data_IF_937575211021
#
_entry.id   IF_937575211021
#
_cell.length_a   1.000
_cell.length_b   1.000
_cell.length_c   1.000
_cell.angle_alpha   90.00
_cell.angle_beta   90.00
_cell.angle_gamma   90.00
#
_symmetry.space_group_name_H-M   'P 1'
#
loop_
_entity.id
_entity.type
_entity.pdbx_description
1 polymer ?
#
# COMPACT_ATOMS: atom_id res chain seq x y z
N UNK A 1 -28.13 38.05 5.13
CA UNK A 1 -28.02 36.89 5.90
C UNK A 1 -29.67 35.98 5.89
N UNK A 2 -30.64 36.89 5.82
CA UNK A 2 -32.19 35.96 5.77
C UNK A 2 -32.82 35.56 4.40
N UNK A 3 -32.00 36.46 3.28
CA UNK A 3 -31.91 35.75 1.82
C UNK A 3 -31.20 34.74 1.14
N UNK A 4 -32.06 33.81 0.65
CA UNK A 4 -31.52 32.78 -0.54
C UNK A 4 -30.04 33.04 -0.98
N UNK A 5 -29.43 31.86 -0.66
CA UNK A 5 -27.85 32.04 -1.09
C UNK A 5 -28.13 31.57 -2.64
N UNK A 6 -28.98 31.64 -3.23
CA UNK A 6 -28.90 31.75 -4.57
C UNK A 6 -30.72 31.51 -5.43
N UNK A 7 -30.44 32.28 -6.04
CA UNK A 7 -32.21 32.54 -6.93
C UNK A 7 -32.66 31.64 -7.18
N UNK A 8 -33.70 31.13 -6.95
CA UNK A 8 -34.02 29.85 -7.18
C UNK A 8 -34.63 29.84 -9.25
N UNK A 9 -34.54 28.54 -9.43
CA UNK A 9 -35.19 28.49 -11.27
C UNK A 9 -36.65 28.87 -11.08
N UNK A 10 -37.03 29.07 -12.25
CA UNK A 10 -38.78 29.52 -12.29
C UNK A 10 -39.49 28.01 -12.08
N UNK A 11 -40.13 28.67 -11.27
CA UNK A 11 -41.15 27.44 -10.66
C UNK A 11 -40.47 26.67 -9.41
N UNK A 12 -39.11 26.52 -8.92
CA UNK A 12 -38.94 26.17 -7.48
C UNK A 12 -39.41 27.20 -6.28
N UNK A 13 -39.73 26.45 -5.41
CA UNK A 13 -40.01 27.38 -4.23
C UNK A 13 -38.64 26.56 -3.49
N UNK A 14 -38.05 27.92 -2.68
CA UNK A 14 -36.81 27.48 -1.70
C UNK A 14 -37.56 26.38 -0.59
N UNK A 15 -36.42 25.60 -0.18
CA UNK A 15 -37.39 24.97 1.32
C UNK A 15 -35.97 25.56 2.17
N UNK A 16 -36.40 25.73 3.19
CA UNK A 16 -34.89 26.27 3.98
C UNK A 16 -35.19 24.84 5.58
N UNK A 17 -36.33 24.35 5.37
CA UNK A 17 -36.12 23.95 6.97
C UNK A 17 -35.97 21.81 6.52
N UNK A 18 -36.21 21.38 5.96
CA UNK A 18 -36.20 20.23 5.61
C UNK A 18 -35.24 20.25 3.84
N UNK A 19 -34.21 20.31 3.77
CA UNK A 19 -34.26 20.75 1.95
C UNK A 19 -33.61 19.31 1.50
N UNK A 20 -34.00 18.88 0.36
CA UNK A 20 -33.75 17.56 -0.05
C UNK A 20 -31.90 17.17 -0.07
N UNK A 21 -31.49 16.07 0.56
CA UNK A 21 -30.30 15.73 0.89
C UNK A 21 -29.91 14.30 0.12
N UNK A 22 -28.91 13.95 0.58
CA UNK A 22 -28.01 12.73 0.21
C UNK A 22 -27.40 12.23 1.33
N UNK A 23 -27.52 12.87 2.20
CA UNK A 23 -26.81 12.59 3.70
C UNK A 23 -26.42 11.18 4.43
N UNK A 24 -27.24 10.02 4.31
CA UNK A 24 -27.45 8.49 4.11
C UNK A 24 -26.21 8.15 2.99
N UNK A 25 -26.11 8.70 2.02
CA UNK A 25 -25.07 8.43 0.97
C UNK A 25 -23.65 8.68 1.93
N UNK A 26 -23.30 10.19 1.74
CA UNK A 26 -22.39 11.09 2.83
C UNK A 26 -21.95 10.06 3.63
N UNK A 27 -22.57 10.01 5.14
CA UNK A 27 -22.66 8.65 6.23
C UNK A 27 -22.15 7.52 5.52
N UNK A 28 -22.14 6.54 4.58
CA UNK A 28 -21.77 5.42 4.11
C UNK A 28 -20.33 5.27 3.21
N UNK A 29 -20.29 6.47 2.71
CA UNK A 29 -19.61 6.68 1.75
C UNK A 29 -17.90 7.11 2.49
N UNK A 30 -18.16 8.22 3.54
CA UNK A 30 -17.20 8.79 4.73
C UNK A 30 -16.67 7.71 5.50
N UNK A 31 -17.68 6.94 6.03
CA UNK A 31 -17.67 5.88 6.99
C UNK A 31 -16.84 4.54 6.61
N UNK A 32 -17.39 4.33 5.23
CA UNK A 32 -16.28 3.25 4.53
C UNK A 32 -14.99 3.57 4.48
N UNK A 33 -14.81 4.64 4.07
CA UNK A 33 -13.57 5.29 3.53
C UNK A 33 -12.94 5.39 4.71
N UNK A 34 -13.47 5.81 5.89
CA UNK A 34 -12.74 6.00 7.02
C UNK A 34 -12.60 4.60 7.51
N UNK A 35 -13.19 3.38 7.40
CA UNK A 35 -12.91 1.88 8.35
C UNK A 35 -11.49 0.97 7.34
N UNK A 36 -11.64 1.42 6.45
CA UNK A 36 -10.58 0.71 5.20
C UNK A 36 -9.05 1.37 5.33
N UNK A 37 -9.32 2.85 5.58
CA UNK A 37 -8.29 3.35 5.96
C UNK A 37 -7.22 3.03 7.25
N UNK A 38 -8.33 3.06 8.39
CA UNK A 38 -8.17 2.87 9.32
C UNK A 38 -7.41 1.15 9.78
N UNK A 39 -7.90 0.49 9.33
CA UNK A 39 -7.21 -0.90 9.15
C UNK A 39 -6.34 -1.27 8.36
N UNK A 40 -5.92 -0.31 7.14
CA UNK A 40 -4.40 -0.23 6.26
C UNK A 40 -3.56 0.36 7.51
N UNK A 41 -3.95 0.95 8.00
CA UNK A 41 -2.75 1.95 8.82
C UNK A 41 -2.51 1.16 9.89
N UNK A 42 -3.81 -0.18 10.45
CA UNK A 42 -3.30 -0.94 11.80
C UNK A 42 -2.39 -2.21 11.01
N UNK A 43 -2.90 -3.02 10.20
CA UNK A 43 -2.27 -3.95 9.64
C UNK A 43 -0.86 -3.42 9.14
N UNK A 44 -0.83 -1.98 8.87
CA UNK A 44 0.66 -2.09 8.57
C UNK A 44 1.65 -1.30 9.54
N UNK A 45 1.33 -0.71 10.40
CA UNK A 45 2.13 -0.36 11.81
C UNK A 45 2.09 -1.90 12.17
N UNK A 46 1.38 -2.98 12.68
CA UNK A 46 1.77 -4.38 13.20
C UNK A 46 2.51 -4.76 12.11
N UNK A 47 2.82 -4.91 11.00
CA UNK A 47 3.59 -5.37 9.93
C UNK A 47 5.23 -4.87 10.21
N UNK A 48 5.20 -3.20 10.17
CA UNK A 48 6.66 -2.77 9.83
C UNK A 48 7.23 -2.62 11.77
N UNK A 49 6.37 -2.48 12.71
CA UNK A 49 6.44 -1.79 14.11
C UNK A 49 7.05 -3.07 14.77
N UNK A 50 6.08 -4.03 14.44
CA UNK A 50 6.08 -5.02 15.92
C UNK A 50 6.55 -6.37 15.18
N UNK A 51 6.14 -6.78 13.74
CA UNK A 51 6.87 -8.12 13.00
C UNK A 51 7.99 -7.86 12.42
N UNK A 52 8.58 -6.83 11.72
CA UNK A 52 9.59 -6.40 11.33
C UNK A 52 10.48 -5.47 12.35
N UNK A 53 9.97 -4.86 13.03
CA UNK A 53 10.79 -4.17 14.62
C UNK A 53 11.93 -2.72 13.87
N UNK A 54 11.26 -2.61 12.20
CA UNK A 54 11.82 -1.45 11.98
C UNK A 54 11.34 0.11 11.39
N UNK A 55 11.14 0.90 12.45
CA UNK A 55 10.61 2.38 12.18
C UNK A 55 11.50 2.74 11.29
N UNK A 56 10.88 3.38 9.93
CA UNK A 56 11.56 4.39 9.42
C UNK A 56 10.62 5.53 9.10
N UNK A 57 10.72 6.25 7.51
CA UNK A 57 10.34 7.84 7.65
C UNK A 57 8.89 7.34 7.03
N UNK A 58 9.25 6.38 5.83
CA UNK A 58 7.81 6.28 5.66
C UNK A 58 6.44 6.31 6.33
N UNK A 59 6.82 5.60 7.78
CA UNK A 59 5.67 5.37 8.79
C UNK A 59 5.35 6.06 9.40
N UNK A 60 6.01 7.19 9.13
CA UNK A 60 5.98 8.37 10.32
C UNK A 60 5.21 9.70 9.13
N UNK A 61 5.23 9.43 8.01
CA UNK A 61 4.77 9.90 7.31
C UNK A 61 3.16 9.89 6.84
N UNK A 62 3.09 8.21 7.15
CA UNK A 62 1.95 7.62 7.20
C UNK A 62 1.09 7.96 8.14
N UNK A 63 1.43 8.15 9.21
CA UNK A 63 1.19 8.87 10.68
C UNK A 63 0.60 9.97 10.80
N UNK A 64 1.01 10.71 9.92
CA UNK A 64 1.00 12.42 9.84
C UNK A 64 0.22 12.30 8.38
N UNK A 65 -0.07 11.84 7.76
CA UNK A 65 -1.27 11.79 6.50
C UNK A 65 -2.63 11.28 6.91
N UNK A 66 -2.68 10.07 8.23
CA UNK A 66 -3.68 9.65 8.84
C UNK A 66 -4.03 10.44 9.86
N UNK A 67 -3.12 11.30 10.78
CA UNK A 67 -3.51 13.00 11.39
C UNK A 67 -4.46 13.42 10.53
N UNK A 68 -3.43 13.92 9.50
CA UNK A 68 -4.36 15.03 8.25
C UNK A 68 -5.40 14.40 7.96
N UNK A 69 -5.78 13.10 7.61
CA UNK A 69 -7.10 12.71 7.23
C UNK A 69 -8.08 12.73 8.03
N UNK A 70 -7.90 12.42 9.67
CA UNK A 70 -8.77 12.86 10.46
C UNK A 70 -9.33 14.77 10.42
N UNK A 71 -8.65 15.32 9.62
CA UNK A 71 -9.48 17.00 9.80
C UNK A 71 -10.39 16.52 8.51
N UNK A 72 -9.86 15.63 7.32
CA UNK A 72 -11.06 15.75 6.29
C UNK A 72 -12.58 14.82 7.16
N UNK A 73 -12.05 13.70 7.71
CA UNK A 73 -13.19 13.29 8.33
C UNK A 73 -14.26 13.93 9.24
N UNK A 74 -13.66 15.19 10.30
CA UNK A 74 -14.02 15.70 10.36
C UNK A 74 -14.96 16.84 9.99
N UNK A 75 -14.26 17.65 9.14
CA UNK A 75 -14.84 18.57 7.98
C UNK A 75 -15.96 17.42 7.38
N UNK A 76 -15.77 16.47 6.73
CA UNK A 76 -16.70 15.39 6.09
C UNK A 76 -18.13 15.03 7.09
N UNK A 77 -18.09 14.89 8.03
CA UNK A 77 -18.99 14.52 9.26
C UNK A 77 -19.79 15.86 9.33
N UNK A 78 -19.28 16.77 9.78
CA UNK A 78 -19.62 17.99 9.95
C UNK A 78 -20.50 19.06 8.82
N UNK A 79 -20.00 18.61 7.52
CA UNK A 79 -20.85 18.85 6.68
C UNK A 79 -21.72 17.79 6.40
N UNK A 80 -22.32 16.58 7.34
CA UNK A 80 -23.53 16.01 6.97
C UNK A 80 -24.56 16.90 7.60
N UNK A 81 -24.10 17.33 9.02
CA UNK A 81 -25.20 18.10 9.68
C UNK A 81 -25.28 19.82 9.58
N UNK A 82 -24.59 20.21 8.55
CA UNK A 82 -24.87 21.76 8.78
C UNK A 82 -23.98 21.85 7.12
N UNK A 83 -24.44 21.97 6.09
CA UNK A 83 -26.33 21.76 5.96
C UNK A 83 -26.56 20.48 5.21
N UNK A 84 -25.73 19.51 5.23
CA UNK A 84 -26.11 18.13 4.10
C UNK A 84 -25.63 18.47 2.82
N UNK A 85 -25.11 16.86 2.71
CA UNK A 85 -24.33 17.07 1.09
C UNK A 85 -26.07 17.13 -0.23
N UNK A 86 -25.54 16.97 -1.23
CA UNK A 86 -26.33 17.54 -2.23
C UNK A 86 -27.47 18.80 -2.51
N UNK A 87 -27.22 19.29 -1.29
CA UNK A 87 -28.38 20.72 -1.27
C UNK A 87 -27.55 21.79 -1.97
N UNK A 88 -29.02 22.54 -2.70
CA UNK A 88 -28.80 23.10 -3.50
C UNK A 88 -28.66 24.46 -2.70
N UNK A 89 -28.38 25.75 -3.54
CA UNK A 89 -27.81 26.69 -2.55
C UNK A 89 -28.99 27.47 -2.61
N UNK A 90 -30.00 27.52 -3.39
CA UNK A 90 -31.14 28.38 -3.07
C UNK A 90 -31.94 27.76 -2.02
N UNK A 91 -31.35 26.39 -1.23
CA UNK A 91 -32.73 26.12 -0.39
C UNK A 91 -31.41 26.57 1.08
N UNK A 92 -30.62 27.31 1.03
CA UNK A 92 -30.21 27.34 2.07
C UNK A 92 -29.67 29.11 1.89
N UNK A 93 -29.73 29.60 3.59
CA UNK A 93 -29.65 30.79 4.07
C UNK A 93 -28.40 31.28 3.77
N UNK A 94 -28.14 32.34 3.00
CA UNK A 94 -26.76 33.05 3.47
C UNK A 94 -25.89 32.91 4.90
N UNK A 95 -27.26 32.94 5.86
CA UNK A 95 -26.29 32.91 7.28
C UNK A 95 -25.68 31.43 7.35
N UNK A 96 -26.34 30.41 6.98
CA UNK A 96 -26.15 29.38 6.84
C UNK A 96 -25.21 28.27 6.19
N UNK A 97 -24.23 29.42 4.88
CA UNK A 97 -23.39 29.15 4.26
C UNK A 97 -21.72 29.15 5.03
N UNK A 98 -21.74 30.14 5.86
CA UNK A 98 -20.58 30.35 6.65
C UNK A 98 -19.77 28.88 7.31
N UNK A 99 -20.43 28.28 8.14
CA UNK A 99 -20.05 27.04 8.71
C UNK A 99 -19.57 25.90 7.77
N UNK A 100 -20.68 26.09 6.82
CA UNK A 100 -20.33 25.02 5.73
C UNK A 100 -19.13 25.15 4.89
N UNK A 101 -18.55 26.47 4.71
CA UNK A 101 -17.19 27.52 3.98
C UNK A 101 -16.23 27.24 4.72
N UNK A 102 -16.69 27.61 5.76
CA UNK A 102 -15.43 27.27 6.81
C UNK A 102 -15.07 25.44 7.40
N UNK A 103 -15.69 24.40 6.73
CA UNK A 103 -15.96 23.64 7.13
C UNK A 103 -14.66 22.35 5.48
N UNK A 104 -15.44 23.42 4.44
CA UNK A 104 -14.70 23.29 3.15
C UNK A 104 -12.94 23.85 3.50
N UNK A 105 -12.88 24.63 4.06
CA UNK A 105 -11.25 24.75 3.92
C UNK A 105 -11.07 24.34 4.70
N UNK A 106 -11.10 23.63 5.63
CA UNK A 106 -10.70 22.69 6.79
C UNK A 106 -10.50 21.13 5.94
N UNK A 107 -11.27 20.72 4.90
CA UNK A 107 -11.23 19.75 4.19
C UNK A 107 -10.37 19.98 3.55
N UNK A 108 -10.16 21.38 2.95
CA UNK A 108 -9.10 21.56 1.48
C UNK A 108 -7.30 21.48 2.08
N UNK A 109 -7.43 22.43 2.91
CA UNK A 109 -6.13 22.27 3.93
C UNK A 109 -5.72 20.71 4.44
N UNK A 110 -6.51 19.95 5.24
CA UNK A 110 -6.51 18.72 5.28
C UNK A 110 -6.14 17.85 4.34
N UNK A 111 -6.87 17.64 2.95
CA UNK A 111 -6.37 16.50 1.91
C UNK A 111 -5.64 17.23 0.88
N UNK A 112 -4.91 18.79 1.32
CA UNK A 112 -3.62 19.29 0.64
C UNK A 112 -2.51 18.66 1.44
N UNK A 113 -2.28 18.32 2.61
CA UNK A 113 -1.59 17.30 3.71
C UNK A 113 -1.74 16.03 3.67
N UNK A 114 -2.36 15.40 3.38
CA UNK A 114 -3.45 13.71 3.18
C UNK A 114 -2.25 13.72 2.09
N UNK A 115 -2.41 14.21 0.46
CA UNK A 115 -1.97 13.39 -0.64
C UNK A 115 -0.70 13.46 -0.45
N UNK A 116 0.03 14.39 -0.59
CA UNK A 116 1.54 14.70 -0.45
C UNK A 116 2.36 13.72 0.73
N UNK A 117 1.95 13.72 1.55
CA UNK A 117 2.40 12.59 2.39
C UNK A 117 2.20 11.64 2.12
N UNK A 118 1.04 11.18 1.55
CA UNK A 118 0.57 9.04 1.12
C UNK A 118 1.81 9.57 -0.01
N UNK A 119 1.72 10.30 -0.98
CA UNK A 119 2.28 9.82 -2.38
C UNK A 119 3.99 9.81 -1.94
N UNK A 120 4.79 10.83 -0.92
CA UNK A 120 5.84 10.91 -0.95
C UNK A 120 6.19 9.32 0.32
N UNK A 121 5.35 9.02 1.15
CA UNK A 121 5.56 7.62 1.48
C UNK A 121 5.55 6.37 0.85
N UNK A 122 4.99 6.42 -0.39
CA UNK A 122 4.54 5.12 -1.10
C UNK A 122 5.52 5.28 -2.31
N UNK A 123 6.15 6.19 -2.54
CA UNK A 123 7.32 6.73 -3.21
C UNK A 123 8.63 5.96 -2.66
N UNK A 124 8.83 6.72 -1.47
CA UNK A 124 10.04 6.41 -0.73
C UNK A 124 9.59 4.39 -0.61
N UNK A 125 8.92 3.75 -0.27
CA UNK A 125 8.63 2.28 0.04
C UNK A 125 8.97 1.98 -1.09
N UNK A 126 8.65 2.18 -2.32
CA UNK A 126 8.98 1.95 -3.67
C UNK A 126 10.19 1.70 -4.13
N UNK A 127 10.86 2.83 -3.90
CA UNK A 127 12.48 3.24 -3.70
C UNK A 127 12.77 1.93 -3.22
N UNK A 128 12.59 1.90 -2.36
CA UNK A 128 13.08 0.60 -0.87
C UNK A 128 13.19 -0.60 -1.75
N UNK A 129 12.02 -0.90 -2.39
CA UNK A 129 11.62 -2.41 -3.08
C UNK A 129 12.11 -2.14 -3.99
N UNK A 130 12.14 -1.56 -5.17
CA UNK A 130 13.07 -1.49 -6.72
C UNK A 130 14.13 -1.14 -6.62
N UNK A 131 14.99 -0.36 -5.75
CA UNK A 131 16.45 0.00 -5.71
C UNK A 131 16.83 -0.58 -4.42
N UNK A 132 16.80 -1.74 -4.33
CA UNK A 132 17.78 -2.62 -3.46
C UNK A 132 19.38 -2.97 -3.74
N UNK A 133 20.22 -2.03 -3.40
CA UNK A 133 21.67 -1.99 -3.82
C UNK A 133 22.09 -0.74 -3.67
N UNK A 134 23.14 -0.63 -4.72
CA UNK A 134 23.96 0.54 -5.21
C UNK A 134 23.44 1.22 -6.42
N UNK A 135 22.10 0.87 -6.72
CA UNK A 135 21.62 1.45 -8.00
C UNK A 135 20.96 3.30 -7.52
N UNK A 136 21.14 4.01 -6.78
CA UNK A 136 20.95 5.49 -6.55
C UNK A 136 20.69 5.78 -8.02
N UNK A 137 22.07 5.49 -8.85
CA UNK A 137 21.79 6.67 -10.52
C UNK A 137 20.88 6.20 -11.51
N UNK A 138 19.85 5.55 -10.92
CA UNK A 138 18.71 4.91 -11.95
C UNK A 138 17.86 5.54 -12.63
N UNK A 139 17.36 5.68 -13.45
CA UNK A 139 15.80 6.46 -13.66
C UNK A 139 14.98 6.75 -13.06
N UNK A 140 14.43 5.08 -12.34
CA UNK A 140 13.67 5.02 -11.26
C UNK A 140 13.83 6.24 -10.30
N UNK A 141 14.72 6.19 -9.76
CA UNK A 141 15.34 6.83 -8.13
C UNK A 141 15.11 8.32 -8.61
N UNK A 142 15.39 8.53 -9.45
CA UNK A 142 14.99 10.22 -10.16
C UNK A 142 14.12 11.00 -10.45
N UNK A 143 13.40 9.67 -10.72
CA UNK A 143 11.54 9.87 -11.23
C UNK A 143 11.10 9.86 -9.79
N UNK A 144 11.41 9.10 -9.17
CA UNK A 144 10.10 9.20 -7.75
C UNK A 144 11.02 10.14 -6.63
N UNK A 145 12.34 10.74 -6.98
CA UNK A 145 12.95 11.89 -6.12
C UNK A 145 12.49 13.51 -7.49
N UNK A 146 12.19 13.40 -8.25
CA UNK A 146 11.47 14.58 -9.03
C UNK A 146 9.88 14.21 -8.34
N UNK A 147 8.98 13.76 -8.52
CA UNK A 147 7.74 13.41 -7.75
C UNK A 147 7.42 13.72 -6.41
N UNK A 148 8.31 13.05 -5.78
CA UNK A 148 8.56 13.42 -3.99
C UNK A 148 8.66 15.37 -4.66
N UNK A 149 9.39 15.69 -4.61
CA UNK A 149 10.01 17.23 -4.73
C UNK A 149 8.38 17.81 -5.50
N UNK A 150 7.68 17.71 -6.36
CA UNK A 150 6.74 18.09 -6.72
C UNK A 150 5.51 18.33 -5.68
N UNK A 151 5.47 16.82 -5.30
CA UNK A 151 4.33 16.62 -3.90
C UNK A 151 4.61 17.69 -3.14
N UNK A 152 5.63 17.79 -2.44
CA UNK A 152 6.23 18.64 -1.13
C UNK A 152 5.80 20.26 -1.72
N UNK A 153 6.39 20.68 -2.41
CA UNK A 153 6.81 21.52 -2.87
C UNK A 153 5.14 22.40 -3.60
N UNK A 154 4.38 21.56 -4.11
CA UNK A 154 2.70 21.69 -4.43
C UNK A 154 1.72 21.39 -3.14
N UNK A 155 1.94 20.90 -2.10
CA UNK A 155 1.10 20.48 -1.32
C UNK A 155 1.30 21.44 -0.41
N UNK A 156 2.63 22.15 -0.18
CA UNK A 156 2.87 23.32 0.78
C UNK A 156 2.05 24.46 0.10
N UNK A 157 2.36 24.81 -1.68
CA UNK A 157 2.08 25.87 -2.19
C UNK A 157 0.51 25.75 -2.44
N UNK A 158 -0.48 24.36 -1.97
CA UNK A 158 -1.81 24.58 -2.06
C UNK A 158 -2.56 24.96 -0.54
N UNK A 159 -1.38 24.48 0.58
CA UNK A 159 -2.25 25.01 1.94
C UNK A 159 -1.85 26.17 1.96
N UNK A 160 -0.62 26.96 1.36
CA UNK A 160 -0.32 28.26 1.42
C UNK A 160 -1.68 29.12 0.88
N UNK A 161 -2.14 29.05 -0.47
CA UNK A 161 -2.84 29.43 -0.79
C UNK A 161 -4.55 29.74 -0.39
N UNK A 162 -4.69 28.03 -0.20
CA UNK A 162 -6.25 28.21 0.50
C UNK A 162 -6.29 28.88 1.27
N UNK A 163 -5.07 29.05 2.44
CA UNK A 163 -5.75 30.14 3.60
C UNK A 163 -5.25 31.59 3.48
N UNK A 164 -4.52 31.75 2.36
CA UNK A 164 -4.43 33.22 1.65
C UNK A 164 -5.42 33.71 0.71
N UNK A 165 -6.42 32.83 0.40
CA UNK A 165 -7.46 32.75 -0.56
C UNK A 165 -7.64 34.62 -0.75
N UNK A 166 -8.25 35.21 0.72
CA UNK A 166 -8.88 36.02 0.71
C UNK A 166 -7.70 36.91 2.29
N UNK A 167 -8.30 38.67 1.80
CA UNK A 167 -7.64 39.41 3.07
C UNK A 167 -9.20 40.38 3.17
N UNK A 168 -9.64 40.51 4.34
CA UNK A 168 -8.75 39.62 5.79
C UNK A 168 -9.29 37.94 5.51
N UNK A 169 -8.59 37.32 5.99
CA UNK A 169 -8.66 35.73 6.28
C UNK A 169 -10.11 35.09 6.62
N UNK A 170 -10.77 35.62 7.84
CA UNK A 170 -12.50 35.12 8.09
C UNK A 170 -12.84 35.62 7.02
N UNK A 171 -13.21 36.51 5.59
CA UNK A 171 -13.71 36.82 4.64
C UNK A 171 -13.55 35.00 3.82
N UNK A 172 -12.93 34.51 4.02
CA UNK A 172 -12.91 33.22 3.40
C UNK A 172 -14.53 32.49 3.50
N UNK A 173 -15.16 32.75 5.34
CA UNK A 173 -16.15 32.00 5.75
C UNK A 173 -17.06 33.24 6.01
N UNK A 174 -16.58 33.69 5.83
CA UNK A 174 -17.82 35.35 6.39
C UNK A 174 -17.93 36.34 4.82
N UNK A 175 -18.32 35.72 4.29
CA UNK A 175 -18.26 36.06 2.58
C UNK A 175 -19.02 37.68 2.84
N UNK A 176 -19.81 38.00 3.55
CA UNK A 176 -20.26 39.12 3.77
C UNK A 176 -19.34 40.51 4.22
N UNK A 177 -18.00 39.97 4.88
CA UNK A 177 -17.09 41.34 5.01
C UNK A 177 -16.63 41.94 3.67
N UNK A 178 -16.37 42.95 3.34
CA UNK A 178 -15.62 43.50 2.50
C UNK A 178 -13.97 42.89 2.38
N UNK A 179 -13.82 42.08 1.18
CA UNK A 179 -12.38 41.77 1.24
C UNK A 179 -11.81 41.42 -0.05
N UNK A 180 -10.89 41.01 -0.41
CA UNK A 180 -10.11 40.91 -1.94
C UNK A 180 -9.37 39.63 -1.80
N UNK A 181 -10.14 38.71 -2.62
CA UNK A 181 -9.97 37.60 -2.66
C UNK A 181 -9.94 37.62 -4.26
N UNK A 182 -8.77 36.55 -4.28
CA UNK A 182 -8.31 35.64 -5.76
C UNK A 182 -9.22 34.42 -6.08
N UNK A 183 -9.08 34.51 -7.17
CA UNK A 183 -10.13 33.17 -7.81
C UNK A 183 -9.52 31.90 -7.34
N UNK A 184 -10.33 31.22 -6.01
CA UNK A 184 -10.25 29.83 -6.03
C UNK A 184 -10.38 29.10 -7.12
N UNK A 185 -11.17 28.90 -7.89
CA UNK A 185 -11.03 28.00 -9.02
C UNK A 185 -10.50 27.54 -9.98
N UNK A 186 -9.12 28.70 -10.18
CA UNK A 186 -8.04 28.09 -11.13
C UNK A 186 -6.83 27.54 -10.06
N UNK A 187 -6.78 27.80 -8.58
CA UNK A 187 -5.98 27.73 -8.06
C UNK A 187 -6.48 25.88 -7.19
N UNK A 188 -7.89 25.77 -7.21
CA UNK A 188 -8.40 24.06 -6.94
C UNK A 188 -8.02 23.30 -8.60
N UNK A 189 -8.63 23.83 -10.05
CA UNK A 189 -8.21 23.56 -11.23
C UNK A 189 -6.84 22.87 -11.54
N UNK A 190 -6.30 24.14 -11.41
CA UNK A 190 -4.41 23.62 -11.39
C UNK A 190 -4.32 22.87 -10.22
N UNK A 191 -4.68 22.66 -9.01
CA UNK A 191 -3.95 21.31 -8.12
C UNK A 191 -4.57 19.94 -8.91
N UNK A 192 -5.81 19.86 -9.16
CA UNK A 192 -6.46 18.77 -9.76
C UNK A 192 -5.78 18.40 -11.08
N UNK A 193 -5.29 18.97 -11.69
CA UNK A 193 -4.20 18.70 -12.94
C UNK A 193 -2.97 18.31 -12.50
N UNK A 194 -2.06 18.60 -11.41
CA UNK A 194 -1.08 18.56 -10.90
C UNK A 194 -1.01 17.32 -9.95
N UNK A 195 -2.18 16.53 -9.51
CA UNK A 195 -2.47 15.34 -8.84
C UNK A 195 -2.51 14.40 -9.88
N UNK A 196 -3.73 14.79 -10.71
CA UNK A 196 -3.48 13.86 -12.40
C UNK A 196 -2.72 13.33 -12.80
N UNK A 197 -2.19 14.57 -12.79
CA UNK A 197 -0.61 14.28 -13.54
C UNK A 197 0.63 13.62 -12.75
N UNK A 198 0.27 13.58 -11.28
CA UNK A 198 1.45 12.78 -10.37
C UNK A 198 0.93 11.72 -10.58
N UNK A 199 -0.39 10.96 -10.34
CA UNK A 199 -1.12 9.78 -10.28
C UNK A 199 -0.69 9.16 -11.82
N UNK A 200 -0.59 9.15 -12.74
CA UNK A 200 -0.48 8.59 -14.30
C UNK A 200 1.09 8.99 -13.92
N UNK A 201 1.75 9.56 -13.64
CA UNK A 201 3.62 9.16 -13.40
C UNK A 201 3.98 8.06 -12.62
N UNK A 202 2.72 7.91 -11.31
CA UNK A 202 3.32 6.89 -10.32
C UNK A 202 2.91 5.60 -11.24
N UNK A 203 1.50 5.30 -11.61
CA UNK A 203 1.40 4.23 -12.42
C UNK A 203 2.40 3.67 -13.18
N UNK A 204 2.75 4.66 -14.11
CA UNK A 204 3.99 4.49 -15.41
C UNK A 204 5.57 4.15 -14.81
N UNK A 205 5.21 5.00 -13.63
CA UNK A 205 7.19 4.58 -13.08
C UNK A 205 7.56 2.77 -13.47
N UNK A 206 6.89 2.42 -11.96
CA UNK A 206 7.36 0.73 -11.96
C UNK A 206 6.87 -0.48 -13.06
N UNK A 207 5.59 0.52 -14.22
CA UNK A 207 5.53 -0.81 -15.18
C UNK A 207 7.16 -1.13 -15.91
N UNK A 208 7.90 0.21 -15.80
CA UNK A 208 8.91 0.03 -16.95
C UNK A 208 10.18 -0.87 -16.31
N UNK A 209 10.08 -0.63 -14.93
CA UNK A 209 11.00 -1.79 -14.20
C UNK A 209 10.52 -3.63 -14.60
N UNK A 210 9.05 -3.27 -14.21
CA UNK A 210 8.31 -4.47 -14.18
C UNK A 210 8.36 -5.39 -15.49
N UNK A 211 8.08 -4.65 -16.54
CA UNK A 211 8.28 -5.50 -17.64
C UNK A 211 9.79 -6.05 -18.16
N UNK A 212 10.59 -5.68 -17.46
CA UNK A 212 12.07 -6.34 -17.76
C UNK A 212 12.71 -7.78 -16.87
N UNK A 213 11.50 -7.67 -16.07
CA UNK A 213 11.84 -8.55 -14.69
C UNK A 213 11.02 -9.32 -14.67
N UNK A 214 12.11 -10.84 -14.91
CA UNK A 214 11.74 -12.53 -14.55
C UNK A 214 11.01 -12.58 -13.47
N UNK A 215 9.49 -12.38 -12.76
CA UNK A 215 9.57 -12.38 -11.53
C UNK A 215 8.44 -14.16 -11.56
N UNK A 216 8.26 -14.97 -10.54
CA UNK A 216 7.36 -15.79 -10.29
C UNK A 216 5.57 -15.23 -9.51
N UNK A 217 4.87 -15.94 -10.10
CA UNK A 217 3.76 -15.56 -9.89
C UNK A 217 3.07 -15.58 -8.78
N UNK A 218 3.62 -15.34 -7.84
CA UNK A 218 3.00 -14.92 -6.49
C UNK A 218 3.37 -13.45 -5.96
N UNK A 219 4.86 -13.41 -7.13
CA UNK A 219 5.04 -11.54 -6.85
C UNK A 219 4.53 -10.74 -7.98
N UNK A 220 4.15 -11.20 -8.97
CA UNK A 220 3.11 -10.73 -10.12
C UNK A 220 1.67 -10.64 -9.94
N UNK A 221 1.08 -11.69 -8.94
CA UNK A 221 -0.12 -10.98 -8.55
C UNK A 221 -0.02 -9.98 -7.06
N UNK A 222 0.81 -9.65 -6.39
CA UNK A 222 0.86 -8.57 -5.39
C UNK A 222 1.39 -7.31 -6.27
N UNK A 223 2.06 -7.61 -7.47
CA UNK A 223 2.42 -6.15 -8.54
C UNK A 223 1.21 -5.49 -8.89
N UNK A 224 0.08 -6.88 -9.40
CA UNK A 224 -0.45 -6.83 -10.27
C UNK A 224 -1.85 -6.12 -9.27
N UNK A 225 -1.76 -6.29 -7.92
CA UNK A 225 -2.87 -5.59 -7.48
C UNK A 225 -2.21 -4.20 -6.93
N UNK A 226 -1.21 -3.85 -6.64
CA UNK A 226 -0.98 -2.16 -6.44
C UNK A 226 -1.01 -1.61 -8.08
N UNK A 227 -0.51 -2.19 -9.02
CA UNK A 227 -1.23 -1.61 -10.23
C UNK A 227 -2.85 -1.57 -10.63
N UNK A 228 -3.44 -1.85 -10.01
CA UNK A 228 -4.91 -2.10 -9.81
C UNK A 228 -5.59 -0.99 -9.56
N UNK A 229 -4.66 -1.26 -8.20
CA UNK A 229 -5.52 -0.35 -7.28
C UNK A 229 -4.84 1.58 -7.38
N UNK A 230 -3.81 1.52 -8.41
CA UNK A 230 -3.12 2.42 -9.04
C UNK A 230 -3.40 3.34 -9.67
N UNK A 231 -4.20 2.52 -10.97
CA UNK A 231 -5.23 2.93 -12.11
C UNK A 231 -6.59 3.08 -11.00
N UNK A 232 -6.76 2.50 -10.01
CA UNK A 232 -8.31 2.63 -10.18
C UNK A 232 -8.16 4.33 -9.31
N UNK A 233 -6.92 4.77 -8.57
CA UNK A 233 -6.60 6.27 -7.54
C UNK A 233 -6.46 6.89 -8.83
N UNK A 234 -6.02 6.95 -9.77
CA UNK A 234 -6.02 7.96 -11.41
C UNK A 234 -6.90 8.01 -11.99
N UNK A 235 -7.82 7.45 -11.87
CA UNK A 235 -9.23 7.30 -12.90
C UNK A 235 -10.05 8.09 -11.68
N UNK A 236 -10.45 7.63 -10.40
CA UNK A 236 -10.82 9.14 -9.39
C UNK A 236 -9.91 10.00 -9.48
N UNK A 237 -8.98 10.09 -9.60
CA UNK A 237 -8.52 11.81 -9.42
C UNK A 237 -9.20 12.39 -10.69
N UNK A 238 -8.55 11.75 -11.80
CA UNK A 238 -9.49 12.09 -13.03
C UNK A 238 -10.81 12.54 -13.19
N UNK A 239 -11.81 11.42 -12.35
CA UNK A 239 -12.91 11.87 -12.52
C UNK A 239 -13.04 13.35 -11.74
N UNK A 240 -12.40 12.91 -10.30
CA UNK A 240 -12.35 14.41 -9.92
C UNK A 240 -12.60 15.48 -10.67
N UNK A 241 -11.02 15.91 -11.21
CA UNK A 241 -10.84 16.96 -12.16
C UNK A 241 -11.82 17.25 -13.09
N UNK A 242 -12.58 16.15 -13.73
CA UNK A 242 -13.91 16.76 -14.29
C UNK A 242 -14.91 17.31 -13.84
N UNK A 243 -14.91 17.11 -12.19
CA UNK A 243 -16.10 17.69 -11.62
C UNK A 243 -15.42 18.88 -10.60
N UNK A 244 -14.20 19.02 -10.61
CA UNK A 244 -13.45 20.21 -10.52
C UNK A 244 -14.11 21.37 -11.56
N UNK A 245 -14.04 21.05 -13.02
CA UNK A 245 -14.40 21.60 -14.23
C UNK A 245 -15.53 22.03 -14.24
N UNK A 246 -16.50 20.98 -13.92
CA UNK A 246 -17.80 21.54 -13.88
C UNK A 246 -18.74 22.67 -12.76
N UNK A 247 -17.76 22.00 -11.14
CA UNK A 247 -17.90 22.62 -10.03
C UNK A 247 -17.39 24.63 -10.80
N UNK A 248 -16.38 24.98 -11.28
CA UNK A 248 -15.99 26.07 -11.64
C UNK A 248 -16.48 26.57 -12.28
N UNK A 249 -17.27 26.47 -13.48
CA UNK A 249 -18.74 26.94 -14.38
C UNK A 249 -20.04 27.40 -13.70
N UNK A 250 -20.53 26.51 -12.44
CA UNK A 250 -21.43 26.09 -11.87
C UNK A 250 -21.82 27.26 -10.97
N UNK A 251 -22.90 28.04 -10.63
CA UNK A 251 -23.52 29.12 -9.77
C UNK A 251 -23.67 28.26 -8.45
N UNK A 252 -24.20 26.98 -8.44
CA UNK A 252 -24.75 26.03 -7.79
C UNK A 252 -23.54 25.19 -6.77
N UNK A 253 -22.25 25.87 -6.17
CA UNK A 253 -21.62 25.34 -5.75
C UNK A 253 -21.56 24.23 -4.32
N UNK A 254 -22.55 24.66 -3.65
CA UNK A 254 -23.06 23.76 -2.52
C UNK A 254 -23.59 22.36 -3.20
N UNK A 255 -24.31 22.23 -3.96
CA UNK A 255 -24.37 20.74 -5.11
C UNK A 255 -23.72 20.41 -5.16
N UNK A 256 -22.64 21.00 -5.85
CA UNK A 256 -21.52 20.14 -6.38
C UNK A 256 -20.30 20.26 -5.90
N UNK A 257 -19.96 20.82 -4.86
CA UNK A 257 -19.05 20.03 -4.18
C UNK A 257 -19.04 19.03 -3.32
N UNK A 258 -20.33 18.34 -3.25
CA UNK A 258 -20.19 16.99 -2.60
C UNK A 258 -19.49 15.61 -3.45
N UNK A 259 -19.62 15.85 -4.67
CA UNK A 259 -18.97 15.37 -5.39
C UNK A 259 -17.69 14.48 -5.78
N UNK A 260 -17.08 15.96 -5.39
CA UNK A 260 -15.33 16.75 -5.25
C UNK A 260 -14.73 15.98 -4.15
N UNK A 261 -15.63 16.36 -2.81
CA UNK A 261 -15.50 15.76 -1.32
C UNK A 261 -15.37 14.20 -1.59
N UNK A 262 -16.51 13.65 -2.50
CA UNK A 262 -16.08 12.05 -2.16
C UNK A 262 -15.16 11.33 -3.10
N UNK A 263 -14.82 11.51 -4.33
CA UNK A 263 -13.86 11.02 -4.76
C UNK A 263 -12.36 11.59 -4.13
N UNK A 264 -12.42 12.91 -3.66
CA UNK A 264 -11.03 13.09 -2.58
C UNK A 264 -10.61 12.25 -1.66
N UNK A 265 -11.91 11.78 -1.01
CA UNK A 265 -12.32 10.66 0.08
C UNK A 265 -11.83 9.10 -0.22
N UNK A 266 -12.64 8.75 -1.84
CA UNK A 266 -11.73 7.65 -2.04
C UNK A 266 -10.21 7.71 -2.83
N UNK A 267 -9.85 8.95 -3.24
CA UNK A 267 -8.53 8.75 -3.91
C UNK A 267 -7.23 8.57 -2.35
N UNK A 268 -8.18 9.31 -1.39
CA UNK A 268 -7.02 9.27 0.14
C UNK A 268 -6.87 7.52 0.36
N UNK A 269 -8.04 7.25 0.61
CA UNK A 269 -8.35 5.97 0.92
C UNK A 269 -7.74 4.80 0.27
N UNK A 270 -7.43 4.74 -1.34
CA UNK A 270 -6.88 3.99 -2.54
C UNK A 270 -5.25 4.06 -2.13
N UNK A 271 -4.86 5.44 -1.58
CA UNK A 271 -3.55 5.70 -1.34
C UNK A 271 -2.96 4.90 0.08
N UNK A 272 -3.99 5.13 1.19
CA UNK A 272 -3.87 4.16 2.42
C UNK A 272 -3.70 2.69 1.76
N UNK A 273 -4.75 2.23 0.84
CA UNK A 273 -4.58 1.26 0.69
C UNK A 273 -3.30 0.38 -0.10
N UNK A 274 -2.65 1.22 -1.21
CA UNK A 274 -1.44 1.06 -1.48
C UNK A 274 -0.03 1.12 -1.12
N UNK A 275 -0.18 1.75 0.41
CA UNK A 275 1.01 1.89 1.00
C UNK A 275 1.13 0.40 1.94
N UNK A 276 -0.16 0.19 2.29
CA UNK A 276 -0.50 -0.87 2.92
C UNK A 276 -0.14 -1.99 2.10
N UNK A 277 -0.53 -2.07 1.00
CA UNK A 277 -0.34 -3.56 0.31
C UNK A 277 0.96 -4.22 0.44
N UNK A 278 2.41 -3.55 0.28
CA UNK A 278 3.73 -4.33 0.16
C UNK A 278 3.73 -4.82 1.23
N UNK A 279 3.21 -4.52 2.60
CA UNK A 279 3.19 -5.44 4.08
C UNK A 279 2.70 -6.33 4.45
N UNK A 280 1.48 -6.50 3.63
CA UNK A 280 0.50 -7.65 3.55
C UNK A 280 1.03 -9.55 3.43
N UNK A 281 1.50 -9.58 2.66
CA UNK A 281 2.67 -10.73 1.99
C UNK A 281 3.49 -11.48 3.86
N UNK A 282 3.81 -10.90 4.37
CA UNK A 282 4.64 -10.41 5.43
C UNK A 282 3.33 -10.91 6.68
N UNK A 283 2.36 -10.43 7.03
CA UNK A 283 1.44 -10.41 8.08
C UNK A 283 0.43 -11.98 8.04
N UNK A 284 0.19 -12.41 6.46
CA UNK A 284 -0.07 -13.02 5.82
C UNK A 284 0.55 -14.75 6.12
N UNK A 285 1.89 -14.80 5.93
CA UNK A 285 3.18 -15.61 6.06
C UNK A 285 3.08 -16.21 7.93
N UNK A 286 2.94 -15.17 8.52
CA UNK A 286 3.05 -15.00 9.93
C UNK A 286 1.76 -15.42 11.07
N UNK A 287 0.34 -15.08 10.36
CA UNK A 287 -0.58 -15.27 11.14
C UNK A 287 -0.99 -16.45 10.70
N UNK A 288 -0.35 -17.63 9.80
CA UNK A 288 -0.98 -18.47 9.65
C UNK A 288 -1.73 -18.36 8.80
N UNK A 289 -2.43 -17.70 8.30
CA UNK A 289 -3.68 -17.34 7.59
C UNK A 289 -3.27 -18.23 6.08
N UNK A 290 -2.41 -17.82 5.58
CA UNK A 290 -2.19 -18.57 4.34
C UNK A 290 -2.86 -19.96 4.26
N UNK A 291 -2.92 -20.60 5.33
CA UNK A 291 -3.52 -22.26 5.44
C UNK A 291 -5.09 -21.86 5.40
N UNK A 292 -5.20 -21.04 5.99
CA UNK A 292 -7.18 -20.64 6.47
C UNK A 292 -7.54 -20.30 5.24
N UNK A 293 -6.84 -19.97 4.49
CA UNK A 293 -7.34 -18.67 3.15
C UNK A 293 -7.30 -19.73 1.81
N UNK A 294 -6.67 -20.64 1.91
CA UNK A 294 -6.31 -21.77 1.03
C UNK A 294 -7.29 -22.71 1.07
N UNK A 295 -8.07 -23.15 2.53
CA UNK A 295 -9.13 -23.83 3.28
C UNK A 295 -10.46 -23.06 2.78
N UNK A 296 -10.29 -21.79 2.68
CA UNK A 296 -11.87 -21.13 2.51
C UNK A 296 -12.19 -20.88 1.19
N UNK A 297 -11.08 -20.47 0.37
CA UNK A 297 -11.05 -20.45 -0.94
C UNK A 297 -11.01 -21.95 -1.92
N UNK A 298 -10.95 -23.15 -1.23
CA UNK A 298 -11.59 -24.34 -1.89
C UNK A 298 -9.94 -24.88 -3.00
N UNK A 299 -9.17 -24.48 -2.55
CA UNK A 299 -7.78 -24.60 -3.40
C UNK A 299 -7.26 -25.67 -2.52
N UNK A 300 -7.74 -26.84 -2.55
CA UNK A 300 -6.94 -28.24 -2.13
C UNK A 300 -5.81 -28.38 -3.43
N UNK A 301 -4.80 -28.29 -2.64
CA UNK A 301 -3.55 -28.56 -3.24
C UNK A 301 -3.38 -30.12 -2.78
N UNK A 302 -3.72 -30.90 -4.26
CA UNK A 302 -4.14 -31.63 -4.54
C UNK A 302 -2.71 -33.07 -4.17
N UNK A 303 -2.33 -33.45 -3.15
CA UNK A 303 -1.13 -34.19 -2.29
C UNK A 303 -0.95 -35.16 -3.24
N UNK A 304 -0.77 -35.23 -4.52
CA UNK A 304 -0.28 -36.52 -5.41
C UNK A 304 0.67 -36.64 -4.92
N UNK A 305 1.15 -37.37 -3.91
CA UNK A 305 2.41 -37.82 -4.04
C UNK A 305 2.02 -39.16 -3.05
N UNK A 306 0.89 -40.18 -3.47
CA UNK A 306 1.20 -41.55 -2.84
C UNK A 306 2.49 -41.86 -4.00
N UNK A 307 3.63 -42.95 -3.28
CA UNK A 307 4.27 -43.96 -4.50
C UNK A 307 3.36 -44.82 -4.97
N UNK A 308 2.90 -44.74 -6.52
CA UNK A 308 2.08 -46.23 -6.60
C UNK A 308 3.00 -46.98 -6.69
N UNK A 309 3.31 -47.85 -5.24
CA UNK A 309 3.40 -49.27 -5.23
C UNK A 309 3.25 -50.02 -6.45
N UNK A 310 4.15 -49.41 -7.97
CA UNK A 310 3.83 -50.76 -9.31
C UNK A 310 4.04 -52.18 -8.82
N UNK A 311 3.47 -52.72 -8.35
CA UNK A 311 3.71 -54.76 -8.40
C UNK A 311 2.94 -55.07 -9.63
N UNK A 312 4.52 -55.15 -10.32
CA UNK A 312 4.42 -55.76 -11.42
C UNK A 312 3.56 -57.41 -11.43
N UNK A 313 2.41 -57.69 -12.17
CA UNK A 313 1.79 -58.57 -11.86
C UNK A 313 1.92 -59.42 -13.60
N UNK A 314 3.14 -60.30 -13.48
CA UNK A 314 3.08 -61.07 -14.72
C UNK A 314 2.59 -62.38 -14.47
N UNK A 315 1.16 -62.63 -15.41
CA UNK A 315 0.30 -63.67 -15.29
C UNK A 315 1.09 -64.19 -17.08
N UNK A 316 1.41 -65.42 -16.82
CA UNK A 316 1.31 -66.09 -18.16
C UNK A 316 2.71 -66.05 -19.11
N UNK A 317 3.23 -67.00 -18.77
CA UNK A 317 4.52 -67.98 -19.58
C UNK A 317 4.99 -69.21 -19.11
N UNK A 318 4.52 -70.19 -19.88
CA UNK A 318 4.99 -71.60 -19.41
C UNK A 318 6.42 -71.98 -19.96
N UNK A 319 7.15 -72.10 -18.70
CA UNK A 319 8.50 -72.39 -18.87
C UNK A 319 9.17 -73.33 -19.71
N UNK A 320 10.43 -73.79 -20.00
CA UNK A 320 11.09 -75.30 -19.52
C UNK A 320 12.09 -74.68 -18.16
N UNK A 321 12.42 -76.01 -17.96
CA UNK A 321 12.87 -76.41 -16.64
C UNK A 321 14.51 -76.27 -16.99
N UNK A 322 15.47 -75.18 -15.98
CA UNK A 322 16.67 -75.75 -15.58
C UNK A 322 17.14 -75.03 -14.13
N UNK A 323 17.55 -75.23 -13.24
CA UNK A 323 18.89 -74.94 -12.83
C UNK A 323 18.94 -73.38 -11.48
N UNK A 324 19.05 -74.24 -10.07
CA UNK A 324 20.30 -73.99 -9.61
C UNK A 324 20.08 -72.57 -8.73
N UNK A 325 20.30 -72.26 -7.53
CA UNK A 325 20.94 -71.99 -6.09
C UNK A 325 20.05 -70.48 -5.71
N UNK A 326 20.47 -70.75 -4.58
CA UNK A 326 20.81 -69.92 -3.08
C UNK A 326 20.78 -68.19 -3.40
N UNK A 327 20.08 -67.36 -1.90
CA UNK A 327 20.44 -68.10 -0.73
C UNK A 327 19.59 -66.58 0.01
N UNK A 328 19.41 -66.72 1.16
CA UNK A 328 18.85 -65.78 2.20
C UNK A 328 19.83 -64.20 2.03
N UNK A 329 18.60 -63.61 2.93
CA UNK A 329 18.89 -62.45 3.87
C UNK A 329 17.95 -61.50 3.66
N UNK A 330 17.43 -61.14 4.49
CA UNK A 330 18.12 -60.35 5.93
C UNK A 330 17.53 -59.04 6.29
N UNK A 331 16.91 -58.79 7.66
CA UNK A 331 15.82 -57.64 8.09
C UNK A 331 16.96 -56.40 8.27
N UNK A 332 15.95 -55.52 8.06
CA UNK A 332 16.27 -53.83 7.86
C UNK A 332 16.70 -53.28 9.53
N UNK A 333 18.40 -52.85 9.46
CA UNK A 333 18.33 -51.77 10.43
C UNK A 333 18.43 -50.62 10.24
N UNK A 334 18.75 -49.72 11.40
CA UNK A 334 18.40 -48.13 10.97
C UNK A 334 20.32 -48.04 11.20
N UNK A 335 20.63 -47.32 10.55
CA UNK A 335 22.18 -46.50 10.43
C UNK A 335 21.79 -45.35 11.46
N UNK A 336 22.54 -45.81 12.49
CA UNK A 336 23.76 -44.95 13.40
C UNK A 336 25.05 -45.38 13.23
N UNK A 337 25.63 -43.60 13.02
CA UNK A 337 26.87 -43.54 12.55
C UNK A 337 27.74 -43.91 13.45
N UNK A 338 28.68 -44.63 12.95
CA UNK A 338 29.70 -45.44 13.88
C UNK A 338 31.29 -44.63 13.42
N UNK A 339 32.29 -44.41 14.33
CA UNK A 339 33.42 -43.61 14.29
C UNK A 339 34.47 -44.95 14.04
N UNK A 340 35.28 -44.84 13.49
CA UNK A 340 36.64 -45.56 13.11
C UNK A 340 37.51 -45.51 13.78
N UNK A 341 37.90 -47.06 14.54
CA UNK A 341 38.83 -46.91 15.69
C UNK A 341 40.18 -46.87 15.13
N UNK A 342 40.69 -46.79 15.52
CA UNK A 342 42.37 -46.63 15.69
C UNK A 342 42.31 -46.74 17.26
N UNK A 343 43.57 -47.61 17.56
CA UNK A 343 43.87 -47.80 18.85
C UNK A 343 44.54 -47.23 19.81
N UNK A 344 43.88 -47.49 21.26
CA UNK A 344 44.36 -46.63 22.67
C UNK A 344 43.52 -45.44 23.12
N UNK A 345 42.69 -45.61 23.54
CA UNK A 345 41.67 -44.96 24.47
C UNK A 345 41.17 -43.65 24.62
N UNK A 346 40.00 -43.03 24.01
CA UNK A 346 39.68 -41.95 23.78
C UNK A 346 38.52 -41.33 24.59
N UNK A 347 38.38 -40.36 25.79
CA UNK A 347 37.57 -40.13 26.33
C UNK A 347 36.25 -39.71 25.82
N UNK A 348 35.06 -39.65 26.22
CA UNK A 348 34.08 -39.02 25.81
C UNK A 348 33.60 -37.48 25.91
N UNK A 349 33.67 -36.64 25.24
CA UNK A 349 33.54 -35.25 24.79
C UNK A 349 31.90 -34.98 24.95
N UNK A 350 31.38 -33.94 25.68
CA UNK A 350 29.82 -33.87 25.68
C UNK A 350 30.16 -32.57 25.78
N UNK A 351 29.08 -32.24 24.19
CA UNK A 351 28.21 -30.73 24.19
C UNK A 351 29.67 -29.37 24.23
N UNK A 352 30.24 -29.00 23.47
CA UNK A 352 30.46 -27.81 23.79
C UNK A 352 29.76 -26.87 22.37
N UNK A 353 29.51 -25.76 22.88
CA UNK A 353 28.79 -24.53 22.60
C UNK A 353 29.48 -24.53 20.99
N UNK A 354 28.37 -24.37 19.74
CA UNK A 354 28.33 -24.16 18.59
C UNK A 354 28.71 -22.40 18.60
N UNK A 355 29.69 -21.96 18.24
CA UNK A 355 29.85 -20.57 17.71
C UNK A 355 30.39 -20.13 16.35
N UNK A 356 29.40 -19.59 15.57
CA UNK A 356 30.11 -18.85 13.93
C UNK A 356 30.51 -19.36 13.52
N UNK A 357 30.61 -20.07 12.38
CA UNK A 357 30.66 -19.62 11.19
C UNK A 357 30.25 -20.59 10.05
N UNK A 358 29.36 -21.30 9.36
CA UNK A 358 29.15 -22.33 8.57
C UNK A 358 28.58 -21.01 7.24
N UNK A 359 29.41 -20.84 6.29
CA UNK A 359 28.76 -20.48 5.11
C UNK A 359 28.48 -21.97 4.06
N UNK A 360 27.54 -22.26 3.86
CA UNK A 360 26.68 -23.03 3.15
C UNK A 360 26.99 -23.29 1.66
N UNK A 361 27.73 -23.83 1.10
CA UNK A 361 27.84 -24.23 0.11
C UNK A 361 27.44 -25.28 -0.86
N UNK A 362 26.04 -25.11 -1.35
CA UNK A 362 25.84 -25.77 -2.38
C UNK A 362 26.83 -26.57 -3.19
N UNK A 363 27.02 -27.97 -3.47
CA UNK A 363 27.63 -28.77 -4.39
C UNK A 363 26.03 -29.23 -5.42
N UNK A 364 25.97 -28.09 -6.69
CA UNK A 364 25.13 -29.04 -7.99
C UNK A 364 26.51 -29.16 -8.86
N UNK A 365 25.98 -30.25 -9.70
CA UNK A 365 27.39 -30.68 -10.61
C UNK A 365 26.59 -30.33 -12.08
N UNK A 366 27.50 -29.38 -12.98
CA UNK A 366 27.22 -29.11 -14.53
C UNK A 366 28.10 -27.99 -14.59
N UNK A 367 28.97 -28.17 -15.44
CA UNK A 367 29.52 -27.75 -16.35
C UNK A 367 29.96 -26.39 -16.59
N UNK A 368 31.49 -26.48 -17.12
CA UNK A 368 32.12 -24.93 -17.67
C UNK A 368 32.62 -23.73 -17.35
N UNK A 369 33.55 -23.84 -16.43
CA UNK A 369 34.24 -22.16 -16.01
C UNK A 369 35.47 -22.36 -14.97
N UNK A 370 36.31 -22.14 -14.70
CA UNK A 370 38.12 -21.84 -14.31
C UNK A 370 37.49 -21.60 -12.64
N UNK A 371 38.32 -22.70 -12.19
CA UNK A 371 38.07 -22.48 -10.47
C UNK A 371 39.12 -22.16 -9.92
N UNK A 372 39.72 -21.00 -8.89
CA UNK A 372 40.25 -20.40 -8.13
C UNK A 372 40.61 -21.50 -7.15
N UNK A 373 41.56 -21.89 -6.65
CA UNK A 373 41.62 -22.61 -5.31
C UNK A 373 42.25 -21.65 -3.84
N UNK A 374 41.87 -21.77 -3.10
CA UNK A 374 42.34 -20.99 -1.57
C UNK A 374 42.50 -21.73 -1.15
N UNK A 375 43.89 -22.40 -0.32
CA UNK A 375 44.26 -23.25 0.17
C UNK A 375 44.66 -21.95 1.81
N UNK A 376 43.81 -22.20 2.89
CA UNK A 376 44.09 -21.98 4.14
C UNK A 376 44.64 -22.51 4.94
N UNK A 377 45.97 -22.24 5.29
CA UNK A 377 47.01 -22.70 6.12
C UNK A 377 46.71 -22.39 7.46
N UNK A 378 46.30 -23.18 8.46
CA UNK A 378 46.19 -22.46 9.73
C UNK A 378 47.22 -22.99 10.54
N UNK A 379 48.18 -22.01 11.38
CA UNK A 379 49.14 -23.13 12.25
C UNK A 379 48.53 -22.41 13.83
N UNK A 380 48.03 -23.04 14.85
CA UNK A 380 48.38 -23.32 15.77
C UNK A 380 49.32 -23.51 16.95
N UNK A 381 50.15 -22.46 17.37
CA UNK A 381 51.10 -22.61 18.22
C UNK A 381 50.33 -22.76 19.47
N UNK A 382 51.01 -23.40 20.36
CA UNK A 382 50.49 -23.48 21.76
C UNK A 382 51.44 -22.92 22.56
N UNK A 383 51.97 -21.61 23.05
CA UNK A 383 52.70 -21.56 24.01
C UNK A 383 52.65 -22.06 25.19
N UNK A 384 53.94 -22.99 25.82
CA UNK A 384 53.45 -23.60 27.07
C UNK A 384 54.65 -22.57 27.67
N UNK A 385 53.66 -21.62 28.46
CA UNK A 385 54.63 -20.45 29.78
C UNK A 385 54.43 -21.61 31.16
N UNK A 386 55.86 -22.01 31.39
CA UNK A 386 56.37 -23.08 32.11
C UNK A 386 55.99 -22.06 33.78
#
# INVERSE_FOLDING_TARGET
LAAPALEPPPGVTPDFDNPPNKNGLAWFVTTFCMAISTLCLFLRLYAKVWVRRETRAEEILMMLAYGAYWGTAYAGYGMIYTPGYFVHQWNMRNGDLIRPLYLILIYGCSYSAVLPLLKTAILLDWCRIFVAGDHTKTFFWWGCMFIIGVQVIWGIACIVLLNTQCVPHEAIWNFYLPSKCYDLNKVMLTSACVQVFTDWVMVLLPQRIIWGLQMNWQKKIGISVIFGVGLLASISASVRLATTVTFAHTADTMYFIAPLLFWACAEMTCGFFILCVPCLPSIIKESGLSGRVKKMLGISESSSNKPSNHDIVTFGGTGPASSNKKSKAGKSLNSTYFKIDEEDGGLPLGDIQTTESQEQLHHQQGNNGLRITRTTRVTVSSDSRS
#
